data_IF_409066558210
#
_entry.id   IF_409066558210
#
_cell.length_a   1.000
_cell.length_b   1.000
_cell.length_c   1.000
_cell.angle_alpha   90.00
_cell.angle_beta   90.00
_cell.angle_gamma   90.00
#
_symmetry.space_group_name_H-M   'P 1'
#
loop_
_entity.id
_entity.type
_entity.pdbx_description
1 polymer ?
#
# COMPACT_ATOMS: atom_id res chain seq x y z
N UNK A 1 0.52 10.88 10.87
CA UNK A 1 1.99 10.78 11.72
C UNK A 1 2.84 10.21 10.46
N UNK A 2 3.94 10.61 11.08
CA UNK A 2 5.69 9.77 10.43
C UNK A 2 4.84 8.60 10.04
N UNK A 3 4.19 7.67 10.39
CA UNK A 3 4.04 6.26 10.32
C UNK A 3 3.01 6.33 9.23
N UNK A 4 2.28 7.37 8.86
CA UNK A 4 1.02 7.63 8.28
C UNK A 4 1.83 8.02 6.34
N UNK A 5 3.05 9.19 6.71
CA UNK A 5 3.48 9.35 5.79
C UNK A 5 4.64 8.12 5.13
N UNK A 6 4.63 7.62 6.03
CA UNK A 6 5.59 6.16 5.46
C UNK A 6 4.77 5.33 4.52
N UNK A 7 3.40 5.11 5.13
CA UNK A 7 2.27 4.32 4.62
C UNK A 7 2.01 4.63 2.99
N UNK A 8 2.18 6.49 3.00
CA UNK A 8 1.59 6.75 1.61
C UNK A 8 2.81 6.71 0.68
N UNK A 9 3.87 6.79 1.37
CA UNK A 9 5.21 6.56 0.32
C UNK A 9 5.02 4.89 -0.04
N UNK A 10 4.48 3.74 1.16
CA UNK A 10 4.34 2.55 0.66
C UNK A 10 3.64 2.04 -0.62
N UNK A 11 2.47 3.59 -0.69
CA UNK A 11 1.32 3.44 -2.02
C UNK A 11 1.96 3.74 -2.90
N UNK A 12 2.60 5.15 -2.90
CA UNK A 12 3.12 5.35 -4.37
C UNK A 12 4.11 4.79 -4.73
N UNK A 13 5.21 3.75 -4.02
CA UNK A 13 5.70 2.91 -4.41
C UNK A 13 5.10 1.77 -5.77
N UNK A 14 3.64 1.23 -5.07
CA UNK A 14 2.94 0.43 -5.61
C UNK A 14 2.75 0.97 -6.92
N UNK A 15 1.87 2.29 -7.02
CA UNK A 15 1.38 3.18 -8.09
C UNK A 15 2.75 3.09 -9.23
N UNK A 16 3.91 3.29 -8.66
CA UNK A 16 4.72 3.56 -9.87
C UNK A 16 5.21 1.93 -10.36
N UNK A 17 5.11 1.38 -9.00
CA UNK A 17 5.51 -0.13 -9.83
C UNK A 17 4.03 -1.12 -10.59
N UNK A 18 3.20 -0.59 -10.79
CA UNK A 18 1.96 -0.75 -11.00
C UNK A 18 1.23 -0.31 -12.28
N UNK A 19 2.02 1.17 -12.35
CA UNK A 19 1.31 2.15 -13.52
C UNK A 19 0.06 2.22 -13.69
N UNK A 20 -0.40 2.27 -12.14
CA UNK A 20 -2.10 2.34 -11.96
C UNK A 20 -2.35 2.95 -10.87
N UNK A 21 -3.56 3.90 -10.35
CA UNK A 21 -4.24 4.02 -9.63
C UNK A 21 -4.41 2.81 -8.83
N UNK A 22 -3.95 3.28 -7.20
CA UNK A 22 -4.53 1.99 -6.21
C UNK A 22 -6.05 2.33 -6.05
N UNK A 23 -6.67 0.96 -6.17
CA UNK A 23 -7.30 0.37 -6.10
C UNK A 23 -8.75 0.66 -6.82
N UNK A 24 -8.01 1.32 -8.86
CA UNK A 24 -9.19 1.78 -9.57
C UNK A 24 -10.43 0.93 -9.62
N UNK A 25 -10.77 -0.40 -9.10
CA UNK A 25 -12.16 -0.96 -9.60
C UNK A 25 -12.60 -1.38 -8.54
N UNK A 26 -12.57 -0.32 -7.08
CA UNK A 26 -13.40 -0.77 -6.46
C UNK A 26 -13.64 0.90 -6.05
N UNK A 27 -15.28 1.52 -5.60
CA UNK A 27 -16.01 2.60 -4.96
C UNK A 27 -14.74 2.89 -3.83
N UNK A 28 -14.47 4.57 -3.83
CA UNK A 28 -13.51 5.00 -2.80
C UNK A 28 -14.92 5.68 -1.69
N UNK A 29 -15.30 4.63 -0.86
CA UNK A 29 -16.65 5.00 -0.49
C UNK A 29 -15.73 4.44 1.52
N UNK A 30 -16.67 4.51 2.39
CA UNK A 30 -16.16 3.96 3.63
C UNK A 30 -16.02 3.17 3.81
N UNK A 31 -16.86 1.99 3.13
CA UNK A 31 -16.27 0.67 2.95
C UNK A 31 -14.89 0.16 2.90
N UNK A 32 -14.38 0.63 1.70
CA UNK A 32 -13.24 0.81 1.20
C UNK A 32 -12.20 1.31 2.24
N UNK A 33 -12.29 2.21 2.92
CA UNK A 33 -11.41 3.29 4.13
C UNK A 33 -11.26 1.66 4.66
N UNK A 34 -12.44 1.08 5.66
CA UNK A 34 -12.45 0.37 6.49
C UNK A 34 -12.07 -1.36 6.10
N UNK A 35 -11.83 -1.64 4.95
CA UNK A 35 -11.43 -2.39 4.43
C UNK A 35 -9.06 -2.50 4.59
N UNK A 36 -9.16 -1.21 4.04
CA UNK A 36 -7.69 -1.18 3.78
C UNK A 36 -7.55 -0.59 5.59
N UNK A 37 -8.07 0.34 6.74
CA UNK A 37 -7.70 -0.04 8.06
C UNK A 37 -7.53 -1.82 8.31
N UNK A 38 -8.54 -2.19 7.64
CA UNK A 38 -8.75 -3.59 8.48
C UNK A 38 -7.22 -4.72 7.20
N UNK A 39 -6.40 -4.05 7.06
CA UNK A 39 -5.26 -4.62 6.46
C UNK A 39 -5.46 -4.74 4.91
N UNK A 40 -6.23 -4.71 4.12
CA UNK A 40 -6.45 -4.52 2.80
C UNK A 40 -5.55 -3.85 2.16
N UNK A 41 -4.49 -4.55 0.92
CA UNK A 41 -3.57 -3.86 0.46
C UNK A 41 -4.28 -4.09 -1.52
N UNK A 42 -3.56 -3.37 -2.54
CA UNK A 42 -3.07 -3.48 -3.86
C UNK A 42 -2.46 -4.79 -3.83
N UNK A 43 -2.77 -5.38 -4.95
CA UNK A 43 -2.35 -6.50 -5.45
C UNK A 43 -0.89 -6.34 -6.17
N UNK A 44 0.10 -6.65 -5.79
CA UNK A 44 1.64 -6.08 -6.10
C UNK A 44 1.45 -7.10 -7.93
N UNK A 45 2.10 -6.49 -8.73
CA UNK A 45 2.08 -6.36 -9.76
C UNK A 45 3.38 -7.78 -10.32
N UNK A 46 2.86 -9.00 -11.05
CA UNK A 46 4.60 -9.42 -11.60
C UNK A 46 5.23 -8.75 -12.40
N UNK A 47 6.77 -9.01 -11.71
CA UNK A 47 7.86 -8.18 -12.14
C UNK A 47 8.43 -6.79 -11.20
N UNK A 48 7.46 -6.93 -10.45
CA UNK A 48 8.03 -5.92 -9.09
C UNK A 48 9.12 -6.88 -8.40
N UNK A 49 10.25 -6.22 -8.74
CA UNK A 49 11.45 -6.78 -7.83
C UNK A 49 11.86 -6.72 -6.47
N UNK A 50 12.21 -8.22 -5.95
CA UNK A 50 11.89 -8.59 -4.29
C UNK A 50 11.95 -8.03 -3.68
N UNK A 51 13.27 -6.94 -3.89
CA UNK A 51 13.88 -6.16 -2.33
C UNK A 51 12.86 -4.97 -2.68
N UNK A 52 12.40 -4.45 -3.95
CA UNK A 52 11.20 -3.43 -3.53
C UNK A 52 10.09 -3.94 -3.12
N UNK A 53 9.27 -4.91 -3.44
CA UNK A 53 8.50 -5.46 -2.98
C UNK A 53 8.36 -5.48 -1.25
N UNK A 54 9.55 -5.84 -0.49
CA UNK A 54 9.60 -6.31 0.38
C UNK A 54 9.37 -4.66 1.71
N UNK A 55 10.20 -3.81 0.56
CA UNK A 55 10.54 -2.23 1.21
C UNK A 55 9.01 -1.62 1.06
N UNK A 56 8.25 -2.36 0.19
CA UNK A 56 6.61 -0.93 -0.09
C UNK A 56 5.77 -1.95 0.97
N UNK A 57 6.11 -3.25 1.11
CA UNK A 57 5.00 -3.66 1.64
C UNK A 57 5.57 -3.82 3.20
N UNK A 58 7.09 -3.52 3.81
CA UNK A 58 6.79 -3.28 5.36
C UNK A 58 6.34 -1.86 5.44
N UNK A 59 6.50 -0.46 4.27
CA UNK A 59 6.10 0.24 4.46
C UNK A 59 4.46 0.79 4.40
N UNK A 60 3.59 -0.29 3.97
CA UNK A 60 2.54 0.14 4.70
C UNK A 60 1.55 -1.23 5.01
N UNK A 61 2.54 -1.48 6.30
CA UNK A 61 2.05 -2.93 7.04
C UNK A 61 0.80 -1.83 7.99
N UNK A 62 0.03 -3.00 8.17
CA UNK A 62 -1.03 -2.87 9.09
C UNK A 62 -0.81 -2.16 10.34
N UNK A 63 0.36 -2.77 10.81
CA UNK A 63 0.73 -2.29 12.15
C UNK A 63 1.79 -0.78 12.47
N UNK A 64 0.92 0.41 12.84
CA UNK A 64 2.02 0.78 12.43
C UNK A 64 2.87 1.14 13.04
N UNK A 65 3.45 0.39 13.84
CA UNK A 65 4.96 0.32 14.61
C UNK A 65 6.06 -0.54 14.09
N UNK A 66 5.52 -1.29 12.55
CA UNK A 66 6.37 -2.46 12.04
C UNK A 66 6.68 -1.50 10.75
N UNK A 67 6.12 -0.19 10.87
CA UNK A 67 6.58 0.63 9.64
C UNK A 67 7.92 1.51 9.95
N UNK A 68 8.63 1.65 9.01
CA UNK A 68 9.96 1.68 9.27
C UNK A 68 10.21 3.58 9.97
#
# INVERSE_FOLDING_TARGET
>A
TFASDIYSVGILMWEISSGQPPFVNCEHNYDLAMKIVNGMRPKIVSGTPSEYKKLMEQCWDADLTKRP
#
